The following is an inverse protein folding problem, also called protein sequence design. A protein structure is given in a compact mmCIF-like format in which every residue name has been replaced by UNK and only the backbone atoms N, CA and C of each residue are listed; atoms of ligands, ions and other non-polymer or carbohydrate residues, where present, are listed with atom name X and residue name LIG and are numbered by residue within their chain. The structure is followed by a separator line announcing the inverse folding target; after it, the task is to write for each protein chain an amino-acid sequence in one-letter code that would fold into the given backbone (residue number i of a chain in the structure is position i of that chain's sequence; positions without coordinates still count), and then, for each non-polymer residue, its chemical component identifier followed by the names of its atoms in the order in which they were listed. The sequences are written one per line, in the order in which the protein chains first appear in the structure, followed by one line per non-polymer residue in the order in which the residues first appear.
data_IF_726687067643
#
_entry.id   IF_726687067643
#
_cell.length_a   1.000
_cell.length_b   1.000
_cell.length_c   1.000
_cell.angle_alpha   90.00
_cell.angle_beta   90.00
_cell.angle_gamma   90.00
#
_symmetry.space_group_name_H-M   'P 1'
#
loop_
_entity.id
_entity.type
_entity.pdbx_description
1 polymer ?
#
# COMPACT_ATOMS: atom_id res chain seq x y z
N UNK A 1 -57.57 15.62 41.14
CA UNK A 1 -57.37 15.39 39.61
C UNK A 1 -56.05 15.09 39.19
N UNK A 2 -55.30 14.34 39.11
CA UNK A 2 -53.92 14.11 38.90
C UNK A 2 -53.81 13.07 37.28
N UNK A 3 -53.47 14.48 36.28
CA UNK A 3 -53.46 13.87 35.04
C UNK A 3 -51.89 13.48 34.92
N UNK A 4 -51.22 11.84 34.85
CA UNK A 4 -49.96 11.27 34.61
C UNK A 4 -50.13 11.15 32.98
N UNK A 5 -49.28 12.19 32.63
CA UNK A 5 -48.69 12.08 30.82
C UNK A 5 -47.94 11.02 30.95
N UNK A 6 -48.12 10.08 30.16
CA UNK A 6 -46.98 8.80 30.32
C UNK A 6 -46.65 9.47 28.84
N UNK A 7 -45.21 10.07 28.96
CA UNK A 7 -44.02 10.06 27.70
C UNK A 7 -43.83 8.39 27.47
N UNK A 8 -44.18 7.99 25.95
CA UNK A 8 -43.81 6.76 25.45
C UNK A 8 -42.70 7.77 24.43
N UNK A 9 -41.66 6.72 24.78
CA UNK A 9 -40.06 6.98 24.06
C UNK A 9 -40.30 6.41 23.17
N UNK A 10 -40.14 6.84 21.58
CA UNK A 10 -39.72 5.87 20.53
C UNK A 10 -38.64 5.76 20.34
N UNK A 11 -37.92 4.43 20.92
CA UNK A 11 -36.58 4.40 20.31
C UNK A 11 -36.44 3.74 18.90
N UNK A 12 -36.10 5.10 18.04
CA UNK A 12 -35.82 4.58 16.59
C UNK A 12 -34.17 3.58 16.33
N UNK A 13 -34.72 2.31 16.27
CA UNK A 13 -33.34 1.40 16.18
C UNK A 13 -33.12 1.67 14.39
N UNK A 14 -32.26 2.67 14.31
CA UNK A 14 -31.35 2.37 13.05
C UNK A 14 -30.75 1.51 12.35
N UNK A 15 -31.10 0.71 12.06
CA UNK A 15 -30.50 -0.88 11.69
C UNK A 15 -29.80 -0.05 10.32
N UNK A 16 -28.39 0.06 10.22
CA UNK A 16 -27.86 0.28 9.81
C UNK A 16 -27.74 -1.08 8.42
N UNK A 17 -28.35 -1.08 7.29
CA UNK A 17 -28.23 -2.17 5.96
C UNK A 17 -26.57 -2.20 5.96
N UNK A 18 -26.00 -2.71 6.21
CA UNK A 18 -24.76 -3.14 5.56
C UNK A 18 -24.56 -3.32 3.80
N UNK A 19 -24.79 -2.59 2.59
CA UNK A 19 -24.78 -3.00 2.06
C UNK A 19 -23.30 -3.93 1.64
N UNK A 20 -23.60 -5.49 0.88
CA UNK A 20 -22.19 -6.04 0.66
C UNK A 20 -21.94 -5.92 -0.31
N UNK A 21 -20.45 -5.26 -0.45
CA UNK A 21 -19.48 -4.91 -1.39
C UNK A 21 -19.42 -3.56 -1.65
N UNK A 22 -19.86 -2.65 -0.50
CA UNK A 22 -19.14 -1.33 -0.16
C UNK A 22 -17.96 -1.51 0.77
N UNK A 23 -16.65 -1.29 0.12
CA UNK A 23 -15.27 -0.93 0.66
C UNK A 23 -15.22 0.64 1.76
N UNK A 24 -14.97 0.38 2.85
CA UNK A 24 -14.96 1.54 3.49
C UNK A 24 -13.99 2.45 3.26
N UNK A 25 -14.48 3.74 3.51
CA UNK A 25 -13.30 5.20 3.61
C UNK A 25 -12.17 4.59 4.12
N UNK A 26 -11.90 4.25 5.09
CA UNK A 26 -10.87 3.61 5.73
C UNK A 26 -9.56 2.78 4.78
N UNK A 27 -10.73 1.96 4.46
CA UNK A 27 -10.06 0.60 3.69
C UNK A 27 -9.58 0.87 2.39
N UNK A 28 -10.30 1.97 1.59
CA UNK A 28 -9.78 2.76 0.78
C UNK A 28 -8.52 3.62 0.60
N UNK A 29 -8.58 4.16 1.54
CA UNK A 29 -6.88 4.87 2.76
C UNK A 29 -5.92 4.17 2.88
N UNK A 30 -5.94 2.80 3.31
CA UNK A 30 -5.09 1.87 3.55
C UNK A 30 -4.66 1.34 2.23
N UNK A 31 -6.04 1.05 1.23
CA UNK A 31 -5.09 0.41 0.05
C UNK A 31 -4.41 1.50 -1.06
N UNK A 32 -4.43 2.60 -0.77
CA UNK A 32 -3.60 4.03 -1.10
C UNK A 32 -2.33 4.10 -0.63
N UNK A 33 -2.74 3.97 0.29
CA UNK A 33 -1.36 4.05 1.14
C UNK A 33 -0.15 2.59 0.87
N UNK A 34 -0.95 1.65 0.94
CA UNK A 34 -0.36 0.22 0.61
C UNK A 34 0.47 0.42 -0.92
N UNK A 35 -0.44 1.54 -1.82
CA UNK A 35 0.10 1.40 -3.00
C UNK A 35 1.49 2.40 -3.28
N UNK A 36 1.26 3.52 -2.44
CA UNK A 36 2.15 3.96 -2.70
C UNK A 36 3.54 3.26 -2.04
N UNK A 37 3.46 2.88 -0.82
CA UNK A 37 4.58 1.80 -0.53
C UNK A 37 5.03 1.16 -1.63
N UNK A 38 4.41 0.54 -2.62
CA UNK A 38 4.92 -0.52 -3.61
C UNK A 38 5.83 0.45 -4.50
N UNK A 39 4.78 1.76 -5.25
CA UNK A 39 5.52 2.28 -6.15
C UNK A 39 6.80 2.50 -5.14
N UNK A 40 7.25 2.98 -3.97
CA UNK A 40 7.98 3.71 -3.66
C UNK A 40 9.45 2.71 -3.65
N UNK A 41 9.53 1.45 -3.40
CA UNK A 41 9.92 0.23 -3.07
C UNK A 41 10.13 -0.28 -5.17
N UNK A 42 9.77 -0.04 -5.84
CA UNK A 42 9.70 -0.40 -7.12
C UNK A 42 10.71 0.58 -7.89
N UNK A 43 10.08 2.08 -7.43
CA UNK A 43 10.98 2.99 -8.05
C UNK A 43 12.26 3.12 -7.28
N UNK A 44 12.45 2.84 -5.93
CA UNK A 44 13.81 2.80 -5.30
C UNK A 44 14.73 1.70 -5.88
N UNK A 45 14.34 0.66 -6.49
CA UNK A 45 14.69 -0.60 -7.04
C UNK A 45 15.82 -0.01 -8.12
N UNK A 46 14.55 0.94 -9.01
CA UNK A 46 15.32 1.35 -10.50
C UNK A 46 16.31 2.02 -9.78
N UNK A 47 16.72 3.13 -8.95
CA UNK A 47 18.03 3.40 -8.77
C UNK A 47 19.42 2.25 -8.46
N UNK A 48 19.01 1.37 -8.12
CA UNK A 48 20.24 0.32 -8.00
C UNK A 48 20.33 -0.88 -9.22
N UNK A 49 19.17 -0.52 -9.87
CA UNK A 49 19.24 -1.46 -10.93
C UNK A 49 18.82 -0.56 -12.25
N UNK A 50 19.92 0.52 -12.69
CA UNK A 50 19.45 1.65 -13.76
C UNK A 50 19.58 1.01 -15.60
N UNK A 51 20.12 -0.44 -15.30
CA UNK A 51 19.95 -1.01 -17.26
C UNK A 51 18.13 -1.22 -16.75
N UNK A 52 17.65 -1.67 -15.81
CA UNK A 52 16.85 -1.73 -15.80
C UNK A 52 15.19 -1.29 -15.83
N UNK A 53 15.64 0.24 -15.41
CA UNK A 53 14.77 2.00 -15.75
C UNK A 53 15.31 1.75 -17.27
N UNK A 54 16.06 1.97 -17.77
CA UNK A 54 17.00 2.01 -19.50
C UNK A 54 15.53 1.20 -19.83
N UNK A 55 16.04 -0.40 -19.98
CA UNK A 55 15.09 -0.87 -20.51
C UNK A 55 13.32 -0.76 -20.52
N UNK A 56 12.80 -0.21 -19.30
CA UNK A 56 11.81 -0.02 -19.06
C UNK A 56 11.29 1.27 -19.92
N UNK A 57 12.17 2.44 -20.25
CA UNK A 57 12.03 3.40 -20.74
C UNK A 57 11.71 4.57 -19.40
N UNK A 58 12.20 4.06 -18.30
CA UNK A 58 12.04 5.29 -16.96
C UNK A 58 12.74 6.01 -16.67
N UNK A 59 13.53 5.68 -17.56
CA UNK A 59 15.11 6.69 -17.30
C UNK A 59 15.24 7.67 -17.95
N UNK A 60 13.91 8.86 -17.50
CA UNK A 60 13.63 10.09 -18.00
C UNK A 60 13.17 10.83 -17.23
N UNK A 61 13.33 12.57 -17.21
CA UNK A 61 12.52 13.39 -16.12
C UNK A 61 13.87 13.62 -15.11
N UNK A 62 13.76 13.15 -14.09
CA UNK A 62 13.87 13.15 -12.74
C UNK A 62 15.18 11.81 -12.84
N UNK A 63 14.97 10.80 -13.34
CA UNK A 63 15.86 9.40 -13.42
C UNK A 63 16.65 9.65 -14.86
N UNK A 64 16.43 10.75 -15.55
CA UNK A 64 17.41 10.45 -16.77
C UNK A 64 18.81 10.28 -16.39
N UNK A 65 19.69 10.60 -15.57
CA UNK A 65 20.98 10.36 -14.78
C UNK A 65 21.34 8.50 -15.26
N UNK A 66 19.94 8.36 -15.06
CA UNK A 66 20.09 6.49 -15.12
C UNK A 66 21.16 5.88 -16.08
N UNK A 67 20.48 6.71 -17.27
CA UNK A 67 20.70 6.35 -18.52
C UNK A 67 22.39 5.85 -18.63
N UNK A 68 23.23 7.14 -18.11
CA UNK A 68 24.56 6.53 -18.17
C UNK A 68 25.28 5.83 -16.81
N UNK A 69 24.29 5.51 -16.24
CA UNK A 69 24.71 4.34 -15.33
C UNK A 69 24.46 2.90 -15.37
N UNK A 70 25.53 2.26 -15.27
CA UNK A 70 25.27 0.00 -15.30
C UNK A 70 24.72 -0.24 -13.76
N UNK A 71 24.09 -1.43 -13.73
CA UNK A 71 24.10 -2.26 -12.46
C UNK A 71 25.46 -2.18 -11.84
N UNK A 72 25.30 -2.05 -10.23
CA UNK A 72 26.31 -2.32 -9.41
C UNK A 72 26.52 -3.81 -8.96
N UNK A 73 27.12 -5.08 -10.08
CA UNK A 73 27.02 -6.34 -9.69
C UNK A 73 28.58 -6.68 -8.93
N UNK A 74 29.13 -5.55 -8.22
CA UNK A 74 30.12 -5.88 -7.10
C UNK A 74 29.63 -6.75 -6.01
N UNK A 75 30.28 -7.01 -4.89
CA UNK A 75 30.14 -7.59 -3.46
C UNK A 75 29.21 -6.37 -2.78
N UNK A 76 29.40 -5.09 -2.76
CA UNK A 76 29.04 -4.11 -1.70
C UNK A 76 27.84 -3.76 -2.94
N UNK A 77 27.39 -3.94 -4.06
CA UNK A 77 25.95 -3.63 -4.73
C UNK A 77 24.96 -4.66 -4.19
N UNK A 78 25.30 -5.86 -4.67
CA UNK A 78 24.86 -7.18 -3.78
C UNK A 78 24.35 -6.90 -2.50
N UNK A 79 25.52 -6.75 -1.51
CA UNK A 79 24.83 -6.40 -0.19
C UNK A 79 23.73 -5.20 -0.05
N UNK A 80 24.15 -4.36 -0.93
CA UNK A 80 23.30 -2.95 -0.45
C UNK A 80 21.77 -3.43 -1.33
N UNK A 81 21.75 -4.45 -2.41
CA UNK A 81 20.28 -4.91 -2.79
C UNK A 81 19.86 -6.14 -1.48
N UNK A 82 20.34 -6.91 -0.49
CA UNK A 82 19.71 -7.61 0.16
C UNK A 82 19.30 -6.41 1.44
N UNK A 83 20.14 -5.64 1.71
CA UNK A 83 19.65 -4.95 2.60
C UNK A 83 18.42 -4.05 2.26
N UNK A 84 18.41 -3.93 1.12
CA UNK A 84 17.37 -2.94 0.76
C UNK A 84 16.33 -3.95 0.94
N UNK A 85 16.08 -4.97 0.18
CA UNK A 85 15.22 -6.81 0.45
C UNK A 85 15.13 -6.93 1.58
N UNK A 86 15.51 -6.61 2.74
CA UNK A 86 15.20 -6.79 4.26
C UNK A 86 14.48 -5.61 4.77
N UNK A 87 14.54 -4.41 4.39
CA UNK A 87 13.84 -3.49 4.80
C UNK A 87 12.84 -3.06 4.08
N UNK A 88 12.09 -3.70 2.70
CA UNK A 88 11.14 -3.77 2.06
C UNK A 88 9.91 -4.58 2.65
N UNK A 89 10.86 -5.77 3.19
CA UNK A 89 10.14 -6.91 3.87
C UNK A 89 9.81 -6.67 5.26
N UNK A 90 10.38 -6.32 5.73
CA UNK A 90 9.77 -5.44 7.39
C UNK A 90 9.13 -4.34 7.11
N UNK A 91 8.85 -3.66 6.26
CA UNK A 91 8.07 -2.35 6.04
C UNK A 91 6.58 -3.28 5.28
N UNK A 92 6.95 -4.12 4.56
CA UNK A 92 5.19 -5.20 4.14
C UNK A 92 4.83 -5.41 5.13
N UNK A 93 5.51 -6.55 6.29
CA UNK A 93 5.23 -6.71 7.56
C UNK A 93 4.44 -5.88 8.35
N UNK A 94 4.77 -4.47 8.20
CA UNK A 94 4.21 -3.57 9.06
C UNK A 94 2.78 -3.05 8.84
N UNK A 95 2.37 -3.88 7.57
CA UNK A 95 0.71 -3.69 6.80
C UNK A 95 0.04 -4.51 7.42
N UNK A 96 -0.67 -4.22 7.88
CA UNK A 96 -2.58 -5.06 8.53
C UNK A 96 -2.57 -5.64 6.94
N UNK A 97 -2.57 -6.93 6.26
CA UNK A 97 -2.90 -7.51 5.52
C UNK A 97 -4.75 -7.32 5.15
N UNK A 98 -5.02 -8.07 6.79
CA UNK A 98 -6.57 -8.21 6.74
C UNK A 98 -7.08 -7.00 6.82
N UNK A 99 -6.63 -5.65 6.99
CA UNK A 99 -7.49 -4.25 6.54
C UNK A 99 -7.78 -3.82 5.31
N UNK A 100 -6.35 -4.29 4.32
CA UNK A 100 -6.98 -4.16 2.91
C UNK A 100 -8.19 -4.77 2.61
N UNK A 101 -8.51 -3.95 1.31
CA UNK A 101 -9.50 -4.91 0.69
C UNK A 101 -9.04 -6.02 0.10
N UNK A 102 -9.80 -7.45 -0.71
CA UNK A 102 -9.45 -8.04 -1.13
C UNK A 102 -8.56 -7.80 -2.37
N UNK A 103 -8.69 -7.42 -3.07
CA UNK A 103 -7.40 -6.79 -3.95
C UNK A 103 -6.21 -6.74 -3.73
N UNK A 104 -6.30 -5.70 -2.51
CA UNK A 104 -4.86 -4.98 -2.16
C UNK A 104 -4.10 -6.49 -1.49
N UNK A 105 -4.67 -7.33 -1.04
CA UNK A 105 -4.51 -8.71 -0.37
C UNK A 105 -3.54 -9.21 -1.12
N UNK A 106 -4.23 -9.46 -2.28
CA UNK A 106 -3.67 -10.12 -3.38
C UNK A 106 -2.03 -10.03 -3.77
N UNK A 107 -2.37 -8.39 -4.23
CA UNK A 107 -1.12 -7.70 -4.53
C UNK A 107 -0.12 -7.69 -3.02
N UNK A 108 -0.41 -7.96 -1.83
CA UNK A 108 0.33 -8.15 -0.83
C UNK A 108 0.89 -9.67 -1.07
N UNK A 109 -0.24 -10.27 -0.83
CA UNK A 109 0.83 -12.13 -1.20
C UNK A 109 1.01 -12.09 -2.73
N UNK A 110 1.39 -11.59 -3.53
CA UNK A 110 2.28 -11.29 -4.67
C UNK A 110 3.62 -10.93 -3.97
N UNK A 111 3.61 -10.10 -3.66
CA UNK A 111 5.16 -8.92 -3.35
C UNK A 111 5.58 -9.93 -1.83
N UNK A 112 5.39 -10.57 -1.26
CA UNK A 112 5.86 -11.52 0.04
C UNK A 112 6.81 -12.43 -0.14
#
# INVERSE_FOLDING_TARGET
MHRRQFLASTSLLSAAVALPGAVSAATRSRDADFRAMLDRFFYDRLQDSPEQATSLGLDTGARAGLKSRLDDTSRAGEAKQFARARQELAALKSVRRDALSPTAQLDYDVVQ
#
